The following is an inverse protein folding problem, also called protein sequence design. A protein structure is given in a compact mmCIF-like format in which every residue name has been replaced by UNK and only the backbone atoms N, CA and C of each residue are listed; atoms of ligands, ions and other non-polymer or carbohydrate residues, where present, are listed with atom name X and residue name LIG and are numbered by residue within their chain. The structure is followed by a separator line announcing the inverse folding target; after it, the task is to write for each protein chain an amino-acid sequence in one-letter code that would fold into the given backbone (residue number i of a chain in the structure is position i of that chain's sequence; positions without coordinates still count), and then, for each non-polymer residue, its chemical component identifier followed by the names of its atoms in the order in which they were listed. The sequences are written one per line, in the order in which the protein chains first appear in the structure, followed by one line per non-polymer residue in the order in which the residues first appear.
data_IF_679460184374
#
_entry.id   IF_679460184374
#
_cell.length_a   1.000
_cell.length_b   1.000
_cell.length_c   1.000
_cell.angle_alpha   90.00
_cell.angle_beta   90.00
_cell.angle_gamma   90.00
#
_symmetry.space_group_name_H-M   'P 1'
#
loop_
_entity.id
_entity.type
_entity.pdbx_description
1 polymer ?
#
# COMPACT_ATOMS: atom_id res chain seq x y z
N UNK A 1 -39.00 10.64 -3.46
CA UNK A 1 -38.15 9.90 -4.24
C UNK A 1 -38.42 8.54 -3.67
N UNK A 2 -38.41 7.58 -4.57
CA UNK A 2 -38.66 5.91 -3.88
C UNK A 2 -37.50 5.80 -3.10
N UNK A 3 -37.30 4.54 -2.01
CA UNK A 3 -36.31 4.09 -1.94
C UNK A 3 -35.06 3.79 -2.66
N UNK A 4 -35.41 2.97 -4.08
CA UNK A 4 -34.44 2.68 -4.59
C UNK A 4 -33.66 3.68 -5.88
N UNK A 5 -34.58 4.49 -5.67
CA UNK A 5 -34.21 6.02 -6.66
C UNK A 5 -32.97 6.48 -5.67
N UNK A 6 -33.13 6.64 -4.39
CA UNK A 6 -32.43 7.87 -3.03
C UNK A 6 -31.56 6.30 -2.74
N UNK A 7 -31.17 5.30 -3.33
CA UNK A 7 -30.26 3.86 -2.91
C UNK A 7 -29.08 4.28 -4.23
N UNK A 8 -29.77 4.44 -5.29
CA UNK A 8 -29.19 4.72 -6.41
C UNK A 8 -28.40 6.22 -6.88
N UNK A 9 -29.39 7.15 -5.82
CA UNK A 9 -28.43 8.31 -6.09
C UNK A 9 -27.24 8.59 -5.02
N UNK A 10 -27.03 8.10 -3.94
CA UNK A 10 -26.39 7.95 -2.82
C UNK A 10 -25.23 7.00 -3.05
N UNK A 11 -25.65 5.93 -3.34
CA UNK A 11 -24.76 4.70 -3.43
C UNK A 11 -23.96 4.48 -5.03
N UNK A 12 -24.48 4.68 -5.58
CA UNK A 12 -24.22 4.28 -7.13
C UNK A 12 -23.44 5.37 -8.37
N UNK A 13 -24.44 6.74 -7.61
CA UNK A 13 -24.02 7.69 -8.62
C UNK A 13 -23.61 8.77 -7.42
N UNK A 14 -23.09 8.49 -6.52
CA UNK A 14 -22.03 9.74 -5.97
C UNK A 14 -20.94 9.64 -6.31
N UNK A 15 -20.58 11.09 -5.50
CA UNK A 15 -19.34 12.22 -6.41
C UNK A 15 -18.61 12.49 -5.42
N UNK A 16 -18.97 12.33 -3.91
CA UNK A 16 -18.87 12.81 -2.60
C UNK A 16 -17.81 12.02 -2.30
N UNK A 17 -16.03 12.55 -2.25
CA UNK A 17 -15.15 11.93 -1.62
C UNK A 17 -14.99 10.84 -0.64
N UNK A 18 -16.19 11.71 0.86
CA UNK A 18 -16.08 10.84 1.77
C UNK A 18 -16.60 9.73 1.88
N UNK A 19 -17.42 9.77 0.84
CA UNK A 19 -18.70 8.39 0.64
C UNK A 19 -17.65 7.54 -0.21
N UNK A 20 -17.07 7.55 -1.23
CA UNK A 20 -15.88 7.07 -2.34
C UNK A 20 -15.03 6.65 -1.10
N UNK A 21 -14.60 7.37 -0.48
CA UNK A 21 -13.09 7.03 0.29
C UNK A 21 -13.66 5.59 1.73
N UNK A 22 -15.11 6.03 1.89
CA UNK A 22 -15.73 5.01 2.84
C UNK A 22 -15.41 3.68 2.10
N UNK A 23 -15.69 3.60 0.71
CA UNK A 23 -15.86 2.56 -0.14
C UNK A 23 -14.82 1.94 -0.16
N UNK A 24 -13.70 2.39 -0.58
CA UNK A 24 -12.16 2.21 -0.48
C UNK A 24 -11.85 1.44 0.76
N UNK A 25 -12.25 2.36 1.79
CA UNK A 25 -11.42 1.30 3.41
C UNK A 25 -12.38 0.18 3.62
N UNK A 26 -13.49 -0.03 2.80
CA UNK A 26 -14.41 -1.03 3.42
C UNK A 26 -14.25 -2.56 2.33
N UNK A 27 -13.90 -1.71 0.82
CA UNK A 27 -13.54 -2.59 -0.13
C UNK A 27 -11.97 -3.12 0.13
N UNK A 28 -11.32 -2.74 0.87
CA UNK A 28 -9.62 -2.99 1.33
C UNK A 28 -9.67 -4.00 2.63
N UNK A 29 -10.57 -3.60 3.44
CA UNK A 29 -10.79 -4.69 4.21
C UNK A 29 -11.28 -5.95 4.12
N UNK A 30 -12.61 -6.04 3.02
CA UNK A 30 -12.69 -7.30 2.29
C UNK A 30 -11.72 -7.87 1.70
N UNK A 31 -11.04 -7.18 0.94
CA UNK A 31 -9.34 -7.96 0.26
C UNK A 31 -8.60 -8.45 1.36
N UNK A 32 -9.10 -7.81 2.22
CA UNK A 32 -7.48 -8.12 3.21
C UNK A 32 -7.64 -8.85 4.22
N UNK A 33 -9.04 -9.26 4.54
CA UNK A 33 -9.95 -10.84 4.90
C UNK A 33 -9.24 -12.18 4.20
N UNK A 34 -9.63 -11.70 2.92
CA UNK A 34 -8.94 -12.82 2.01
C UNK A 34 -7.64 -13.04 1.74
N UNK A 35 -6.83 -11.72 1.65
CA UNK A 35 -5.62 -11.81 1.95
C UNK A 35 -4.95 -12.55 3.07
N UNK A 36 -5.31 -12.49 4.22
CA UNK A 36 -5.22 -12.77 5.44
C UNK A 36 -5.49 -14.42 5.42
N UNK A 37 -6.46 -14.64 5.17
CA UNK A 37 -7.22 -15.97 5.50
C UNK A 37 -6.10 -17.16 4.55
N UNK A 38 -5.88 -16.22 2.87
CA UNK A 38 -4.51 -17.08 2.35
C UNK A 38 -3.35 -17.23 2.75
N UNK A 39 -2.86 -16.12 3.43
CA UNK A 39 -1.67 -15.84 4.31
C UNK A 39 -1.43 -17.60 4.98
N UNK A 40 -2.74 -17.44 6.31
CA UNK A 40 -3.05 -18.90 6.96
C UNK A 40 -2.62 -20.09 6.43
N UNK A 41 -3.59 -20.37 5.10
CA UNK A 41 -3.04 -21.44 4.69
C UNK A 41 -2.06 -21.81 4.16
N UNK A 42 -1.27 -20.93 3.27
CA UNK A 42 0.22 -20.97 2.91
C UNK A 42 0.77 -21.87 4.48
N UNK A 43 0.80 -20.84 5.60
CA UNK A 43 1.62 -21.17 6.72
C UNK A 43 1.48 -22.22 6.94
N UNK A 44 -0.05 -22.93 7.47
CA UNK A 44 -0.25 -24.32 7.62
C UNK A 44 0.01 -25.05 6.41
N UNK A 45 0.29 -25.05 5.40
CA UNK A 45 0.81 -25.88 4.05
C UNK A 45 1.93 -26.11 4.82
N UNK A 46 3.04 -25.17 4.62
CA UNK A 46 4.37 -25.10 5.07
C UNK A 46 4.19 -25.50 6.60
N UNK A 47 3.90 -25.96 7.20
CA UNK A 47 3.72 -26.19 8.69
C UNK A 47 4.76 -28.03 8.87
N UNK A 48 4.56 -28.23 7.79
CA UNK A 48 5.97 -29.65 7.77
C UNK A 48 6.41 -30.17 6.62
N UNK A 49 7.36 -30.79 6.48
CA UNK A 49 7.84 -31.32 5.42
C UNK A 49 6.78 -32.00 4.66
N UNK A 50 6.15 -31.58 2.99
CA UNK A 50 4.92 -32.29 2.21
C UNK A 50 3.83 -32.65 2.75
N UNK A 51 3.58 -31.09 3.52
CA UNK A 51 2.61 -30.22 3.65
C UNK A 51 1.08 -31.21 3.92
N UNK A 52 -0.04 -30.96 4.16
CA UNK A 52 -1.11 -31.30 4.36
C UNK A 52 -2.57 -31.17 3.75
N UNK A 53 -2.90 -30.06 3.37
CA UNK A 53 -3.59 -28.85 2.21
C UNK A 53 -3.98 -30.19 0.64
N UNK A 54 -3.09 -29.59 0.26
CA UNK A 54 -2.59 -29.56 -1.26
C UNK A 54 -2.29 -30.80 -1.62
N UNK A 55 -2.26 -31.85 -0.69
CA UNK A 55 -2.25 -33.32 -1.10
C UNK A 55 -0.88 -33.44 -2.19
N UNK A 56 -0.04 -32.65 -2.18
CA UNK A 56 1.20 -32.11 -2.72
C UNK A 56 0.80 -31.48 -4.54
N UNK A 57 0.12 -30.83 -4.45
CA UNK A 57 -0.40 -30.26 -5.67
C UNK A 57 0.33 -28.61 -5.66
N UNK A 58 1.46 -28.92 -6.26
CA UNK A 58 2.35 -27.67 -6.06
C UNK A 58 1.55 -26.53 -6.77
N UNK A 59 0.69 -26.33 -8.05
CA UNK A 59 -0.11 -25.64 -8.56
C UNK A 59 -0.88 -24.80 -7.91
N UNK A 60 -1.72 -25.35 -6.86
CA UNK A 60 -2.79 -24.87 -6.22
C UNK A 60 -1.83 -24.14 -4.74
N UNK A 61 -0.85 -24.44 -4.73
CA UNK A 61 0.07 -23.63 -3.72
C UNK A 61 0.53 -22.20 -4.59
N UNK A 62 1.00 -22.43 -5.59
CA UNK A 62 1.07 -21.33 -6.17
C UNK A 62 0.33 -20.08 -6.90
N UNK A 63 -0.80 -21.32 -6.92
CA UNK A 63 -1.90 -19.96 -7.68
C UNK A 63 -2.58 -19.08 -5.76
N UNK A 64 -2.65 -19.94 -4.77
CA UNK A 64 -2.84 -19.27 -3.59
C UNK A 64 -1.73 -18.43 -2.94
N UNK A 65 -0.77 -18.62 -3.31
CA UNK A 65 0.51 -17.88 -3.08
C UNK A 65 0.51 -16.25 -3.92
N UNK A 66 0.05 -16.68 -5.22
CA UNK A 66 0.20 -15.28 -6.15
C UNK A 66 -1.46 -14.59 -5.44
N UNK A 67 -2.05 -15.10 -5.44
CA UNK A 67 -3.89 -14.58 -5.01
C UNK A 67 -3.21 -14.09 -4.12
N UNK A 68 -2.30 -14.38 -2.65
CA UNK A 68 -2.31 -13.60 -1.45
C UNK A 68 -1.65 -12.63 -2.07
N UNK A 69 -0.51 -12.68 -2.80
CA UNK A 69 0.89 -11.13 -2.74
C UNK A 69 -0.32 -10.44 -3.39
N UNK A 70 -1.05 -10.40 -4.17
CA UNK A 70 -1.72 -9.51 -5.88
C UNK A 70 -3.01 -8.93 -4.74
N UNK A 71 -3.54 -9.99 -3.83
CA UNK A 71 -4.58 -9.19 -2.56
C UNK A 71 -3.92 -8.00 -1.79
N UNK A 72 -2.68 -8.94 -1.44
CA UNK A 72 -2.39 -7.82 0.00
C UNK A 72 -2.47 -6.66 -0.75
N UNK A 73 -1.41 -6.29 -1.79
CA UNK A 73 -0.77 -4.95 -2.56
C UNK A 73 -1.81 -4.06 -2.78
N UNK A 74 -2.17 -4.75 -3.97
CA UNK A 74 -2.64 -4.10 -5.00
C UNK A 74 -4.50 -3.86 -4.34
N UNK A 75 -5.16 -4.34 -3.56
CA UNK A 75 -6.21 -4.57 -3.28
C UNK A 75 -6.60 -4.34 -1.74
N UNK A 76 -5.44 -3.97 -0.61
CA UNK A 76 -5.87 -3.68 0.54
C UNK A 76 -4.79 -2.12 0.52
N UNK A 77 -3.63 -2.13 0.48
CA UNK A 77 -2.50 -0.95 0.47
C UNK A 77 -2.80 0.55 -0.09
N UNK A 78 -2.97 -0.27 -1.57
CA UNK A 78 -3.17 0.92 -2.21
C UNK A 78 -4.59 1.47 -2.54
N UNK A 79 -5.85 1.01 -2.14
CA UNK A 79 -7.08 1.52 -2.38
C UNK A 79 -7.53 1.94 -0.99
N UNK A 80 -6.69 1.53 0.47
CA UNK A 80 -7.16 2.48 1.68
C UNK A 80 -5.94 3.81 1.92
N UNK A 81 -4.89 3.65 1.11
CA UNK A 81 -3.88 4.80 1.01
C UNK A 81 -4.55 5.99 -0.03
N UNK A 82 -5.43 5.75 -0.45
CA UNK A 82 -5.89 6.50 -1.93
C UNK A 82 -7.03 7.24 -1.26
N UNK A 83 -8.21 6.32 -0.97
CA UNK A 83 -9.60 6.31 -0.72
C UNK A 83 -10.04 7.66 -0.45
N UNK A 84 -9.30 8.26 0.71
CA UNK A 84 -10.17 9.78 1.37
C UNK A 84 -9.84 10.95 0.82
N UNK A 85 -9.92 11.16 -0.37
CA UNK A 85 -9.25 12.42 -0.68
C UNK A 85 -10.23 13.52 -1.50
N UNK A 86 -10.57 14.51 -1.54
CA UNK A 86 -11.02 15.30 -2.36
C UNK A 86 -10.28 15.58 -4.23
N UNK A 87 -11.26 15.65 -4.99
CA UNK A 87 -10.03 15.03 -6.06
C UNK A 87 -10.95 15.92 -7.01
N UNK A 88 -9.69 17.17 -7.94
CA UNK A 88 -10.18 17.85 -8.92
C UNK A 88 -11.50 17.39 -9.83
N UNK A 89 -11.15 16.39 -10.01
CA UNK A 89 -12.36 14.96 -10.99
C UNK A 89 -12.88 14.26 -10.33
N UNK A 90 -14.08 14.51 -9.52
CA UNK A 90 -15.22 14.04 -8.31
C UNK A 90 -15.35 12.26 -9.08
N UNK A 91 -16.21 12.47 -10.70
CA UNK A 91 -16.79 11.69 -11.45
C UNK A 91 -16.23 10.68 -11.80
N UNK A 92 -14.68 11.28 -12.10
CA UNK A 92 -13.98 10.07 -12.27
C UNK A 92 -13.50 9.45 -11.21
N UNK A 93 -13.36 9.88 -10.14
CA UNK A 93 -12.53 9.08 -9.00
C UNK A 93 -13.71 8.30 -8.23
N UNK A 94 -15.21 8.80 -8.52
CA UNK A 94 -16.15 7.93 -7.84
C UNK A 94 -16.19 5.91 -9.29
N UNK A 95 -15.96 6.50 -10.66
CA UNK A 95 -15.59 5.69 -11.60
C UNK A 95 -14.41 4.63 -11.49
N UNK A 96 -12.94 4.82 -10.83
CA UNK A 96 -12.12 4.32 -10.35
C UNK A 96 -12.23 3.06 -9.09
N UNK A 97 -12.93 3.86 -8.21
CA UNK A 97 -13.78 2.73 -7.34
C UNK A 97 -14.45 1.42 -8.18
N UNK A 98 -15.42 1.87 -8.91
CA UNK A 98 -15.87 0.90 -9.66
C UNK A 98 -15.32 -0.41 -10.57
N UNK A 99 -14.21 0.63 -10.83
CA UNK A 99 -13.22 -0.59 -11.37
C UNK A 99 -12.25 -0.97 -10.97
N UNK A 100 -11.55 -0.81 -9.71
CA UNK A 100 -11.01 -1.62 -8.87
C UNK A 100 -12.12 -2.73 -8.19
N UNK A 101 -13.58 -2.23 -7.77
CA UNK A 101 -14.45 -3.20 -7.16
C UNK A 101 -14.40 -4.61 -8.24
N UNK A 102 -14.73 -3.92 -9.70
CA UNK A 102 -15.14 -5.52 -10.45
C UNK A 102 -13.75 -5.96 -10.88
N UNK A 103 -12.14 -5.69 -10.70
CA UNK A 103 -11.09 -5.58 -10.61
C UNK A 103 -11.01 -6.77 -9.52
N UNK A 104 -11.47 -6.31 -8.47
CA UNK A 104 -11.16 -7.66 -7.53
C UNK A 104 -12.57 -9.02 -7.54
N UNK A 105 -13.51 -8.89 -8.08
CA UNK A 105 -14.36 -9.69 -8.50
C UNK A 105 -13.38 -10.33 -9.35
N UNK A 106 -12.99 -10.13 -10.28
CA UNK A 106 -12.19 -10.47 -11.80
C UNK A 106 -11.09 -11.92 -10.79
N UNK A 107 -10.45 -11.13 -9.82
CA UNK A 107 -9.35 -11.92 -9.48
C UNK A 107 -9.79 -12.96 -8.24
N UNK A 108 -11.24 -12.96 -7.44
CA UNK A 108 -12.14 -14.30 -6.80
C UNK A 108 -11.87 -14.99 -8.01
N UNK A 109 -12.93 -14.92 -9.01
CA UNK A 109 -13.08 -15.58 -10.20
C UNK A 109 -12.02 -16.43 -10.55
N UNK A 110 -10.90 -15.56 -10.90
CA UNK A 110 -9.92 -15.75 -11.38
C UNK A 110 -9.09 -17.41 -10.47
N UNK A 111 -9.64 -17.75 -9.67
CA UNK A 111 -9.12 -18.64 -8.52
C UNK A 111 -9.55 -19.76 -8.93
N UNK A 112 -11.12 -19.84 -9.76
CA UNK A 112 -12.17 -20.99 -9.91
C UNK A 112 -12.13 -21.28 -11.60
N UNK A 113 -11.17 -20.59 -12.29
CA UNK A 113 -11.45 -21.11 -13.64
C UNK A 113 -9.83 -21.12 -14.16
N UNK A 114 -9.29 -22.05 -14.77
CA UNK A 114 -8.15 -22.42 -15.75
C UNK A 114 -6.78 -22.72 -14.77
N UNK A 115 -6.87 -22.90 -13.74
CA UNK A 115 -6.09 -23.81 -12.92
C UNK A 115 -5.60 -22.61 -11.95
N UNK A 116 -5.97 -21.45 -11.78
CA UNK A 116 -5.77 -20.46 -11.23
C UNK A 116 -5.04 -19.29 -11.17
N UNK A 117 -4.70 -18.26 -10.54
CA UNK A 117 -3.71 -17.27 -11.19
C UNK A 117 -1.97 -18.07 -11.09
N UNK A 118 -1.70 -18.82 -10.88
CA UNK A 118 -0.57 -19.15 -11.01
C UNK A 118 -0.12 -19.91 -12.59
N UNK A 119 -1.06 -20.18 -13.48
CA UNK A 119 -0.51 -20.67 -14.79
C UNK A 119 -0.98 -19.86 -15.71
N UNK A 120 -2.19 -18.91 -16.06
CA UNK A 120 -2.59 -18.07 -16.72
C UNK A 120 -3.71 -17.23 -16.59
N UNK A 121 -4.49 -16.98 -15.02
CA UNK A 121 -5.41 -15.92 -15.10
C UNK A 121 -5.17 -14.73 -14.48
N UNK A 122 -3.66 -14.46 -14.13
CA UNK A 122 -2.99 -13.61 -13.55
C UNK A 122 -3.75 -12.06 -14.97
N UNK A 123 -3.47 -12.21 -15.78
CA UNK A 123 -3.82 -11.79 -17.44
C UNK A 123 -5.12 -10.97 -17.78
N UNK A 124 -6.14 -11.98 -16.98
CA UNK A 124 -7.87 -10.97 -17.39
C UNK A 124 -8.02 -10.41 -16.32
N UNK A 125 -7.00 -10.03 -15.07
CA UNK A 125 -7.26 -9.07 -14.35
C UNK A 125 -6.50 -7.86 -14.49
N UNK A 126 -6.11 -7.14 -15.07
CA UNK A 126 -4.57 -6.51 -15.31
C UNK A 126 -5.34 -5.34 -16.30
N UNK A 127 -6.42 -5.49 -17.04
CA UNK A 127 -6.92 -4.17 -17.16
C UNK A 127 -7.42 -3.06 -16.86
N UNK A 128 -7.29 -3.19 -15.53
CA UNK A 128 -7.54 -2.40 -14.09
C UNK A 128 -6.21 -1.54 -13.67
N UNK A 129 -5.39 -1.85 -13.94
CA UNK A 129 -4.00 -1.03 -14.46
C UNK A 129 -4.40 0.38 -14.29
N UNK A 130 -5.26 0.79 -15.68
CA UNK A 130 -6.07 1.96 -15.75
C UNK A 130 -6.60 2.56 -14.77
N UNK A 131 -7.04 1.90 -13.85
CA UNK A 131 -7.86 2.33 -12.95
C UNK A 131 -7.33 2.91 -12.03
N UNK A 132 -5.94 2.45 -11.62
CA UNK A 132 -4.89 3.33 -10.95
C UNK A 132 -4.56 4.33 -10.80
N UNK A 133 -3.78 4.33 -12.17
CA UNK A 133 -3.75 5.79 -12.67
C UNK A 133 -3.89 7.00 -12.79
N UNK A 134 -5.51 6.60 -12.76
CA UNK A 134 -6.38 7.74 -13.17
C UNK A 134 -6.57 8.56 -12.29
N UNK A 135 -6.73 7.52 -10.52
CA UNK A 135 -6.83 8.44 -9.19
C UNK A 135 -5.84 9.34 -9.30
N UNK A 136 -4.27 8.59 -9.27
CA UNK A 136 -3.13 9.22 -8.81
C UNK A 136 -2.72 10.47 -9.77
N UNK A 137 -3.40 10.26 -11.41
CA UNK A 137 -3.04 11.73 -12.03
C UNK A 137 -4.05 12.96 -11.28
N UNK A 138 -5.54 12.66 -10.36
CA UNK A 138 -6.17 13.19 -10.06
C UNK A 138 -5.26 14.14 -8.77
N UNK A 139 -5.05 13.54 -7.85
CA UNK A 139 -3.84 14.06 -6.73
C UNK A 139 -3.41 14.80 -7.23
N UNK A 140 -2.39 14.44 -7.92
CA UNK A 140 -1.10 15.43 -8.61
C UNK A 140 -2.08 16.64 -9.23
N UNK A 141 -3.00 16.10 -10.08
CA UNK A 141 -3.42 18.11 -10.15
C UNK A 141 -4.54 18.48 -9.37
N UNK A 142 -4.59 18.04 -8.19
CA UNK A 142 -5.50 18.64 -7.36
C UNK A 142 -4.69 19.21 -6.29
N UNK A 143 -3.56 18.67 -5.70
CA UNK A 143 -2.66 19.03 -5.15
C UNK A 143 -2.13 20.27 -5.75
N UNK A 144 -1.79 20.49 -6.74
CA UNK A 144 -1.45 21.65 -7.26
C UNK A 144 -2.27 22.69 -8.06
N UNK A 145 -3.51 22.83 -8.09
CA UNK A 145 -4.45 22.98 -8.74
C UNK A 145 -5.52 23.59 -7.77
N UNK A 146 -5.43 23.06 -6.59
CA UNK A 146 -7.25 23.29 -5.83
C UNK A 146 -6.60 23.64 -3.90
N UNK A 147 -5.36 23.44 -3.97
CA UNK A 147 -4.54 24.84 -3.05
C UNK A 147 -5.40 25.95 -2.52
N UNK A 148 -5.41 25.92 -1.32
CA UNK A 148 -5.95 27.60 -0.74
C UNK A 148 -4.88 28.43 -1.20
N UNK A 149 -5.30 29.76 -1.03
CA UNK A 149 -4.53 30.67 -2.20
C UNK A 149 -3.37 30.99 -0.68
N UNK A 150 -3.44 30.35 0.62
CA UNK A 150 -2.63 30.97 0.85
C UNK A 150 -1.80 30.07 1.96
N UNK A 151 -2.04 28.52 1.12
CA UNK A 151 -1.18 27.42 1.03
C UNK A 151 -0.23 26.78 0.12
N UNK A 152 1.48 27.14 0.22
CA UNK A 152 2.57 27.14 -0.71
C UNK A 152 2.70 25.46 -0.86
N UNK A 153 3.11 25.05 -1.78
CA UNK A 153 3.65 23.81 -2.01
C UNK A 153 4.58 23.45 -0.53
N UNK A 154 5.96 24.15 0.05
CA UNK A 154 6.56 24.06 0.56
C UNK A 154 5.59 23.81 2.27
N UNK A 155 4.91 24.47 2.40
CA UNK A 155 3.62 24.78 3.85
C UNK A 155 2.48 23.84 3.75
N UNK A 156 2.49 22.69 2.54
CA UNK A 156 1.73 21.68 2.84
C UNK A 156 2.39 20.62 3.60
N UNK A 157 1.26 19.89 4.49
CA UNK A 157 1.86 18.98 5.39
C UNK A 157 2.78 17.63 4.81
N UNK A 158 3.30 17.05 5.56
CA UNK A 158 3.95 15.72 5.06
C UNK A 158 3.33 14.62 4.40
N UNK A 159 2.28 14.80 5.23
CA UNK A 159 0.79 13.61 4.48
C UNK A 159 0.69 14.28 3.21
N UNK A 160 0.56 15.28 2.71
CA UNK A 160 0.23 15.86 1.62
C UNK A 160 1.43 15.96 0.42
N UNK A 161 2.28 16.18 0.96
CA UNK A 161 4.02 16.11 -0.13
C UNK A 161 3.86 14.28 -0.71
N UNK A 162 3.70 13.56 0.97
CA UNK A 162 3.99 11.90 0.52
C UNK A 162 3.26 11.81 -0.14
N UNK A 163 1.68 12.05 -0.93
CA UNK A 163 0.90 11.97 -1.58
C UNK A 163 0.88 12.61 -2.47
N UNK A 164 1.51 13.60 -3.16
CA UNK A 164 1.81 14.34 -3.97
C UNK A 164 3.27 13.46 -4.71
N UNK A 165 3.95 13.13 -4.16
CA UNK A 165 5.11 11.95 -4.83
C UNK A 165 4.65 11.00 -4.94
N UNK A 166 4.07 10.36 -4.61
CA UNK A 166 3.45 8.82 -4.75
C UNK A 166 2.36 9.17 -6.02
N UNK A 167 1.67 10.08 -6.46
CA UNK A 167 1.01 10.49 -7.28
C UNK A 167 1.93 10.67 -8.80
N UNK A 168 2.91 10.94 -8.39
CA UNK A 168 3.86 11.60 -9.55
C UNK A 168 5.12 9.83 -9.74
N UNK A 169 5.07 9.40 -9.02
CA UNK A 169 5.88 8.44 -9.21
C UNK A 169 4.61 6.90 -10.39
N UNK A 170 3.61 7.26 -9.95
CA UNK A 170 2.63 6.13 -10.61
C UNK A 170 2.49 6.78 -11.91
N UNK A 171 2.34 7.75 -11.87
CA UNK A 171 2.16 8.27 -13.31
C UNK A 171 3.41 7.80 -14.55
N UNK A 172 4.48 7.93 -13.82
CA UNK A 172 5.66 7.79 -14.63
C UNK A 172 5.50 5.99 -15.11
N UNK A 173 5.53 5.44 -13.68
CA UNK A 173 5.87 3.36 -13.61
C UNK A 173 4.51 3.02 -14.30
N UNK A 174 3.16 3.18 -13.81
CA UNK A 174 1.85 2.36 -14.00
C UNK A 174 1.80 1.87 -15.71
N UNK A 175 2.22 3.38 -16.95
CA UNK A 175 1.92 3.29 -18.17
C UNK A 175 3.01 1.91 -18.56
N UNK A 176 4.19 1.51 -18.12
CA UNK A 176 5.05 0.73 -18.57
C UNK A 176 4.81 -0.61 -17.77
N UNK A 177 3.98 -0.63 -16.57
CA UNK A 177 3.45 -2.05 -16.45
C UNK A 177 1.93 -2.39 -17.71
N UNK A 178 1.52 -0.99 -17.67
CA UNK A 178 0.33 -1.31 -18.66
C UNK A 178 0.82 -2.14 -19.94
N UNK A 179 1.81 -1.36 -20.68
CA UNK A 179 2.67 -1.48 -21.85
C UNK A 179 3.28 -3.54 -22.36
N UNK A 180 3.86 -3.04 -21.03
CA UNK A 180 4.26 -4.89 -20.90
C UNK A 180 3.12 -5.86 -20.50
N UNK A 181 2.00 -5.61 -19.99
CA UNK A 181 1.27 -6.56 -19.84
C UNK A 181 0.52 -6.30 -21.18
N UNK A 182 -0.39 -5.30 -21.91
CA UNK A 182 -0.73 -5.55 -23.03
C UNK A 182 0.29 -6.44 -23.97
N UNK A 183 1.42 -6.54 -23.94
CA UNK A 183 2.45 -7.21 -24.82
C UNK A 183 2.37 -8.92 -24.32
N UNK A 184 2.24 -9.14 -23.15
CA UNK A 184 1.45 -10.29 -22.90
C UNK A 184 0.55 -11.21 -23.36
N UNK A 185 -0.31 -10.18 -23.44
CA UNK A 185 -1.82 -10.69 -23.41
C UNK A 185 -1.79 -11.04 -25.02
N UNK A 186 -1.02 -10.08 -25.99
CA UNK A 186 -1.00 -10.22 -27.52
C UNK A 186 -0.67 -11.61 -27.57
N UNK A 187 0.54 -11.97 -26.91
CA UNK A 187 1.25 -13.07 -27.02
C UNK A 187 0.75 -14.24 -26.77
N UNK A 188 -0.25 -14.00 -25.95
CA UNK A 188 -1.37 -15.09 -25.40
C UNK A 188 -2.50 -15.30 -26.40
N UNK A 189 -2.90 -14.36 -26.83
CA UNK A 189 -4.57 -14.41 -27.63
C UNK A 189 -4.08 -13.87 -29.51
N UNK A 190 -3.21 -13.43 -29.62
CA UNK A 190 -3.12 -12.50 -30.93
C UNK A 190 -2.03 -13.21 -31.56
N UNK A 191 -1.07 -14.35 -31.00
CA UNK A 191 -0.04 -15.10 -31.43
C UNK A 191 1.40 -13.77 -31.87
N UNK A 192 1.25 -12.91 -31.24
CA UNK A 192 2.38 -12.36 -31.64
C UNK A 192 3.91 -13.00 -30.23
N UNK A 193 4.63 -12.66 -30.52
CA UNK A 193 6.07 -12.84 -30.20
C UNK A 193 6.75 -11.53 -28.94
N UNK A 194 6.45 -11.11 -28.48
CA UNK A 194 7.18 -10.14 -27.68
C UNK A 194 8.23 -11.07 -26.64
N UNK A 195 7.47 -12.25 -26.06
CA UNK A 195 8.11 -12.64 -24.89
C UNK A 195 8.73 -14.27 -25.36
N UNK A 196 8.15 -15.10 -26.43
CA UNK A 196 8.49 -16.03 -26.54
C UNK A 196 9.50 -16.18 -27.75
N UNK A 197 10.34 -16.90 -26.83
CA UNK A 197 11.74 -17.05 -27.36
C UNK A 197 12.04 -17.97 -28.88
N UNK A 198 10.86 -19.25 -28.76
CA UNK A 198 10.65 -19.66 -30.23
C UNK A 198 10.39 -18.76 -31.32
N UNK A 199 9.97 -18.08 -31.37
CA UNK A 199 9.74 -16.75 -32.17
C UNK A 199 10.39 -15.44 -32.44
N UNK A 200 11.67 -15.46 -31.36
CA UNK A 200 12.83 -14.27 -32.12
C UNK A 200 12.15 -13.32 -30.34
N UNK A 201 11.38 -13.68 -29.61
CA UNK A 201 10.84 -13.05 -28.56
C UNK A 201 12.12 -13.18 -26.93
N UNK A 202 12.04 -12.22 -26.09
CA UNK A 202 12.93 -12.35 -25.00
C UNK A 202 12.21 -11.87 -24.03
N UNK A 203 12.11 -13.19 -22.82
CA UNK A 203 11.64 -13.22 -21.78
C UNK A 203 12.39 -12.07 -20.44
N UNK A 204 13.85 -12.05 -20.72
CA UNK A 204 14.04 -10.87 -20.12
C UNK A 204 13.69 -9.39 -20.05
N UNK A 205 13.10 -9.09 -21.91
CA UNK A 205 12.17 -7.67 -21.62
C UNK A 205 10.84 -7.46 -20.56
N UNK A 206 10.17 -8.90 -20.46
CA UNK A 206 9.03 -8.75 -19.63
C UNK A 206 9.93 -8.63 -17.98
N UNK A 207 11.14 -8.83 -17.53
CA UNK A 207 11.36 -8.72 -16.40
C UNK A 207 11.53 -7.17 -16.28
N UNK A 208 12.39 -6.62 -17.05
CA UNK A 208 13.05 -5.38 -17.26
C UNK A 208 11.74 -4.33 -17.06
N UNK A 209 10.48 -4.62 -17.64
CA UNK A 209 9.29 -3.58 -17.89
C UNK A 209 8.57 -3.76 -16.48
N UNK A 210 8.60 -5.16 -15.97
CA UNK A 210 8.01 -5.68 -14.99
C UNK A 210 8.92 -4.74 -14.05
N UNK A 211 9.70 -4.78 -13.82
CA UNK A 211 10.75 -4.18 -12.34
C UNK A 211 10.64 -3.14 -12.34
N UNK A 212 10.79 -2.30 -13.93
CA UNK A 212 10.62 -0.81 -14.08
C UNK A 212 9.53 -0.01 -13.73
N UNK A 213 8.78 -1.10 -13.33
CA UNK A 213 7.33 -0.31 -12.19
C UNK A 213 7.29 -1.10 -10.80
N UNK A 214 7.72 -2.19 -10.66
CA UNK A 214 7.65 -2.80 -9.26
C UNK A 214 8.88 -2.04 -8.24
N UNK A 215 9.72 -1.76 -8.73
CA UNK A 215 10.87 -0.40 -7.73
C UNK A 215 10.32 0.37 -7.07
N UNK A 216 9.59 1.48 -8.69
CA UNK A 216 8.81 2.85 -7.87
C UNK A 216 7.28 1.99 -7.01
N UNK A 217 6.63 1.20 -7.33
CA UNK A 217 5.90 0.36 -6.60
C UNK A 217 6.05 0.41 -4.97
N UNK A 218 6.80 -0.11 -4.36
CA UNK A 218 7.33 -0.28 -3.11
C UNK A 218 7.31 0.77 -2.40
N UNK A 219 7.98 2.26 -3.51
CA UNK A 219 8.16 3.43 -2.75
C UNK A 219 6.57 3.96 -2.57
N UNK A 220 5.95 3.87 -3.64
CA UNK A 220 4.55 4.70 -3.69
C UNK A 220 3.48 3.89 -2.49
N UNK A 221 3.58 2.38 -1.99
CA UNK A 221 3.19 1.60 -0.94
C UNK A 221 3.72 2.71 0.45
N UNK A 222 5.15 3.11 0.90
CA UNK A 222 5.54 2.97 2.01
C UNK A 222 5.33 5.27 2.35
N UNK A 223 5.36 5.30 1.01
CA UNK A 223 5.43 7.11 1.09
C UNK A 223 4.37 7.91 1.90
N UNK A 224 2.90 7.02 1.46
CA UNK A 224 1.68 7.57 2.19
C UNK A 224 1.80 7.27 3.60
N UNK A 225 2.51 6.31 4.00
CA UNK A 225 2.78 5.84 5.38
C UNK A 225 3.45 5.98 6.33
N UNK A 226 4.73 6.96 5.42
CA UNK A 226 5.55 7.71 6.82
C UNK A 226 4.44 9.30 6.69
N UNK A 227 4.12 9.31 5.69
CA UNK A 227 3.13 10.92 5.72
C UNK A 227 1.58 10.23 7.04
N UNK A 228 0.92 9.63 6.98
CA UNK A 228 -0.07 8.59 7.98
C UNK A 228 0.86 8.84 9.13
N UNK A 229 2.48 8.29 9.39
CA UNK A 229 2.90 8.08 10.83
C UNK A 229 3.94 8.98 11.30
N UNK A 230 3.57 10.60 10.57
CA UNK A 230 3.92 11.41 10.49
C UNK A 230 3.48 12.74 11.38
N UNK A 231 2.44 12.58 10.63
CA UNK A 231 0.85 13.02 11.14
C UNK A 231 0.44 12.86 12.55
N UNK A 232 0.44 11.49 12.90
CA UNK A 232 -0.08 10.88 14.18
C UNK A 232 1.40 11.38 15.25
N UNK A 233 2.59 11.37 14.93
CA UNK A 233 3.54 11.80 15.60
C UNK A 233 3.06 13.30 16.46
N UNK A 234 2.74 13.99 15.23
CA UNK A 234 2.32 15.41 15.44
C UNK A 234 1.16 15.39 16.56
N UNK A 235 0.20 15.17 15.69
CA UNK A 235 -0.92 14.79 16.87
C UNK A 235 -0.90 14.23 18.21
N UNK A 236 0.34 13.32 17.99
CA UNK A 236 0.42 12.65 19.69
C UNK A 236 1.15 12.92 20.52
N UNK A 237 1.84 13.89 19.69
CA UNK A 237 3.04 15.05 21.12
C UNK A 237 2.73 16.30 21.36
N UNK A 238 1.62 16.55 20.56
CA UNK A 238 1.04 18.07 21.01
C UNK A 238 2.22 18.59 20.10
N UNK A 239 2.92 18.90 19.33
CA UNK A 239 3.63 19.91 18.31
C UNK A 239 3.65 20.18 17.32
N UNK A 240 3.76 21.43 17.26
CA UNK A 240 3.19 21.92 16.08
C UNK A 240 3.72 21.86 14.47
N UNK A 241 5.06 21.13 14.85
CA UNK A 241 5.81 20.45 13.84
C UNK A 241 6.65 19.26 14.40
N UNK A 242 6.91 18.42 13.01
CA UNK A 242 8.08 17.72 13.34
C UNK A 242 9.61 18.26 13.80
N UNK A 243 9.56 17.84 14.65
CA UNK A 243 10.79 18.70 15.60
C UNK A 243 12.22 19.20 14.53
N UNK A 244 12.52 20.20 14.09
CA UNK A 244 14.11 20.61 13.59
C UNK A 244 13.99 21.82 13.05
N UNK A 245 13.11 22.94 13.03
CA UNK A 245 13.92 24.26 12.36
C UNK A 245 13.93 25.32 13.14
N UNK A 246 13.17 26.11 14.06
CA UNK A 246 13.20 26.94 14.55
C UNK A 246 13.94 27.81 16.04
N UNK A 247 14.79 26.23 16.02
CA UNK A 247 15.85 26.93 17.62
C UNK A 247 17.17 27.03 17.31
N UNK A 248 17.44 25.75 16.27
CA UNK A 248 19.36 26.03 16.19
C UNK A 248 19.61 27.12 15.43
N UNK A 249 18.98 28.32 15.26
CA UNK A 249 19.47 29.48 14.39
C UNK A 249 19.88 30.55 15.59
N UNK A 250 18.87 30.33 16.75
CA UNK A 250 18.41 31.52 17.99
C UNK A 250 19.66 31.76 18.96
N UNK A 251 20.89 31.29 18.52
CA UNK A 251 22.08 31.33 19.14
C UNK A 251 22.59 30.85 20.86
N UNK A 252 21.58 29.47 20.87
CA UNK A 252 21.74 28.57 22.26
C UNK A 252 22.49 27.62 22.39
N UNK A 253 22.84 27.87 23.86
CA UNK A 253 24.31 27.18 23.95
C UNK A 253 24.17 25.55 23.46
N UNK A 254 25.12 24.48 23.58
CA UNK A 254 25.23 23.08 22.87
C UNK A 254 24.17 22.15 24.06
N UNK A 255 24.49 23.02 25.20
CA UNK A 255 24.20 21.93 26.33
C UNK A 255 22.85 22.23 26.64
N UNK A 256 22.03 23.40 26.80
CA UNK A 256 20.74 24.27 26.61
C UNK A 256 19.94 23.09 25.45
N UNK A 257 20.46 23.11 23.84
CA UNK A 257 19.74 22.48 23.12
C UNK A 257 19.89 21.18 23.47
N UNK A 258 20.92 20.57 23.90
CA UNK A 258 20.87 18.74 24.31
C UNK A 258 19.96 18.34 25.66
N UNK A 259 19.58 19.68 26.28
CA UNK A 259 19.00 19.50 27.51
C UNK A 259 17.36 19.18 26.99
N UNK A 260 17.16 20.71 26.68
CA UNK A 260 15.69 20.85 25.72
C UNK A 260 15.60 19.72 24.67
N UNK A 261 16.21 18.88 23.96
CA UNK A 261 16.23 17.77 22.93
C UNK A 261 16.05 16.57 24.13
N UNK A 262 16.68 16.44 25.28
CA UNK A 262 16.43 15.00 26.29
C UNK A 262 15.31 15.55 27.27
N UNK A 263 14.87 16.67 27.46
CA UNK A 263 13.53 16.71 28.53
C UNK A 263 12.55 16.57 27.16
N UNK A 264 12.16 17.30 26.36
CA UNK A 264 10.87 16.86 25.43
C UNK A 264 11.12 15.28 24.61
N UNK A 265 12.35 14.87 24.39
CA UNK A 265 11.68 13.66 24.26
C UNK A 265 11.47 12.34 25.32
N UNK A 266 12.10 12.91 27.02
CA UNK A 266 11.54 12.14 28.15
C UNK A 266 10.49 12.48 28.66
N UNK A 267 9.45 13.77 27.81
CA UNK A 267 8.25 13.85 28.37
C UNK A 267 7.19 13.49 27.19
N UNK A 268 7.58 13.01 26.30
CA UNK A 268 6.72 12.44 25.13
C UNK A 268 6.69 11.43 24.85
N UNK A 269 7.79 10.29 25.74
CA UNK A 269 7.74 8.96 25.64
C UNK A 269 6.63 7.79 26.02
N UNK A 270 5.67 8.33 26.60
CA UNK A 270 4.37 7.10 27.28
C UNK A 270 3.50 6.40 26.86
N UNK A 271 3.32 7.31 25.56
CA UNK A 271 1.95 7.44 24.28
C UNK A 271 2.25 7.38 23.21
N UNK A 272 3.13 8.25 22.53
CA UNK A 272 3.44 8.41 21.17
C UNK A 272 4.82 7.50 20.36
N UNK A 273 5.70 7.94 21.53
CA UNK A 273 6.82 6.93 21.38
C UNK A 273 7.16 5.55 21.33
N UNK A 274 5.68 5.03 21.90
CA UNK A 274 5.22 3.07 21.68
C UNK A 274 5.20 3.15 20.31
N UNK A 275 4.48 3.70 19.57
CA UNK A 275 3.88 3.51 18.69
C UNK A 275 5.17 4.14 17.46
N UNK A 276 5.54 5.02 17.54
CA UNK A 276 6.74 5.26 16.41
C UNK A 276 8.11 4.08 16.41
N UNK A 277 8.56 4.54 18.15
CA UNK A 277 9.63 2.83 17.92
C UNK A 277 9.24 1.89 17.32
N UNK A 278 8.26 1.47 17.52
CA UNK A 278 7.95 0.12 16.76
C UNK A 278 8.09 0.13 15.61
N UNK A 279 7.25 1.45 14.76
CA UNK A 279 7.50 1.35 13.23
C UNK A 279 8.59 1.56 12.85
N UNK A 280 9.73 2.80 13.34
CA UNK A 280 11.09 2.54 13.53
C UNK A 280 11.84 1.69 13.61
N UNK A 281 11.66 0.81 14.92
CA UNK A 281 12.61 -0.43 14.93
C UNK A 281 11.94 -1.57 13.75
N UNK A 282 11.05 -1.81 13.34
CA UNK A 282 10.77 -2.91 12.40
C UNK A 282 11.01 -2.92 11.08
N UNK A 283 10.80 -1.34 10.52
CA UNK A 283 11.06 -0.58 9.50
C UNK A 283 12.49 -0.85 9.13
N UNK A 284 13.58 -0.11 10.27
CA UNK A 284 14.85 -0.04 10.20
C UNK A 284 15.69 -1.58 10.53
N UNK A 285 14.87 -2.65 10.94
CA UNK A 285 15.45 -3.85 10.75
C UNK A 285 14.70 -4.29 9.37
N UNK A 286 14.21 -4.09 8.40
CA UNK A 286 13.62 -4.05 7.12
C UNK A 286 15.07 -3.71 6.10
N UNK A 287 15.14 -2.27 6.50
CA UNK A 287 16.12 -1.60 5.54
C UNK A 287 17.13 -1.94 6.06
N UNK A 288 17.90 -2.19 7.17
CA UNK A 288 19.32 -2.99 7.34
C UNK A 288 19.77 -4.18 6.67
N UNK A 289 18.32 -5.02 6.48
CA UNK A 289 18.47 -6.35 5.71
C UNK A 289 18.29 -6.01 4.17
N UNK A 290 17.56 -4.71 3.67
CA UNK A 290 17.53 -4.51 2.50
C UNK A 290 19.07 -3.72 1.48
N UNK A 291 20.05 -3.28 2.52
CA UNK A 291 21.11 -2.93 2.42
C UNK A 291 21.73 -4.26 2.30
N UNK A 292 21.85 -5.58 2.63
CA UNK A 292 22.89 -6.84 2.65
C UNK A 292 21.88 -7.08 0.97
N UNK A 293 21.11 -6.89 0.60
CA UNK A 293 20.29 -7.80 -0.41
C UNK A 293 21.31 -6.53 -1.60
N UNK A 294 21.44 -5.17 -0.98
CA UNK A 294 21.93 -4.63 -2.40
C UNK A 294 23.87 -4.50 -3.22
N UNK A 295 23.83 -5.64 -2.36
CA UNK A 295 25.48 -6.14 -2.48
C UNK A 295 25.07 -7.06 -3.38
N UNK A 296 25.30 -7.07 -4.96
CA UNK A 296 25.52 -8.07 -5.70
C UNK A 296 26.04 -9.56 -5.62
N UNK A 297 27.19 -9.44 -4.54
CA UNK A 297 28.24 -10.84 -4.90
C UNK A 297 27.11 -11.31 -3.49
N UNK A 298 26.55 -10.89 -2.78
CA UNK A 298 25.45 -11.69 -1.55
C UNK A 298 23.85 -11.83 -2.67
N UNK A 299 23.57 -11.38 -3.29
CA UNK A 299 22.23 -11.31 -3.84
C UNK A 299 22.36 -12.56 -4.62
N UNK A 300 23.17 -12.80 -4.87
CA UNK A 300 23.75 -14.57 -5.62
C UNK A 300 23.06 -15.50 -4.82
N UNK A 301 23.51 -15.62 -3.88
CA UNK A 301 23.29 -16.34 -2.56
C UNK A 301 21.95 -16.06 -2.11
N UNK A 302 21.35 -15.37 -1.75
CA UNK A 302 20.01 -14.62 -0.54
C UNK A 302 19.11 -15.01 -1.79
N UNK A 303 19.10 -14.78 -3.20
CA UNK A 303 18.44 -14.52 -4.59
C UNK A 303 17.31 -15.58 -4.23
N UNK A 304 15.72 -15.01 -4.34
CA UNK A 304 14.76 -16.33 -4.32
C UNK A 304 14.51 -17.11 -2.78
N UNK A 305 15.61 -17.01 -1.97
CA UNK A 305 15.29 -17.63 -0.69
C UNK A 305 14.04 -16.80 0.38
N UNK A 306 13.92 -17.35 1.34
CA UNK A 306 13.33 -16.61 2.61
C UNK A 306 13.64 -15.24 3.59
N UNK A 307 14.93 -15.18 2.76
CA UNK A 307 15.69 -13.79 3.19
C UNK A 307 15.18 -12.60 2.77
N UNK A 308 14.68 -12.54 1.14
CA UNK A 308 14.13 -11.61 0.78
C UNK A 308 12.67 -11.47 0.91
N UNK A 309 11.90 -12.77 1.26
CA UNK A 309 10.57 -12.93 1.78
C UNK A 309 10.56 -12.08 2.72
N UNK A 310 11.24 -12.63 3.72
CA UNK A 310 11.29 -11.71 5.27
C UNK A 310 12.12 -10.11 5.58
N UNK A 311 12.44 -9.77 4.62
CA UNK A 311 12.73 -8.39 3.78
C UNK A 311 11.95 -7.55 3.80
N UNK A 312 11.25 -8.37 2.78
CA UNK A 312 9.82 -7.57 2.03
C UNK A 312 8.60 -7.96 3.02
N UNK A 313 8.53 -8.55 3.53
CA UNK A 313 7.38 -8.64 4.59
C UNK A 313 7.56 -7.74 6.11
N UNK A 314 8.69 -7.66 6.39
CA UNK A 314 9.52 -6.52 7.48
C UNK A 314 8.98 -5.33 6.78
N UNK A 315 9.69 -4.39 5.60
CA UNK A 315 9.12 -3.17 4.91
C UNK A 315 7.59 -3.00 4.72
N UNK A 316 6.96 -3.92 4.53
CA UNK A 316 5.61 -4.37 3.46
C UNK A 316 4.47 -4.18 4.60
N UNK A 317 4.55 -5.62 5.00
CA UNK A 317 3.67 -5.99 5.88
C UNK A 317 3.60 -4.89 7.67
N UNK A 318 4.67 -4.91 7.96
CA UNK A 318 4.72 -4.47 9.51
C UNK A 318 5.35 -2.88 8.98
N UNK A 319 5.87 -2.45 8.10
CA UNK A 319 5.29 -0.96 7.40
C UNK A 319 4.01 -0.24 7.13
N UNK A 320 3.54 -0.87 6.08
CA UNK A 320 2.68 -0.21 5.44
C UNK A 320 1.22 -0.80 6.01
N UNK A 321 0.82 -1.85 6.55
CA UNK A 321 -0.20 -2.54 7.14
C UNK A 321 -0.33 -1.84 8.40
N UNK A 322 0.86 -1.61 9.35
CA UNK A 322 0.71 -0.92 10.60
C UNK A 322 0.68 0.53 10.55
N UNK A 323 0.78 1.47 8.89
CA UNK A 323 0.72 2.66 8.63
C UNK A 323 -1.14 2.91 8.40
N UNK A 324 -1.40 1.68 8.17
CA UNK A 324 -3.01 1.70 7.62
C UNK A 324 -3.70 1.84 8.70
N UNK A 325 -3.12 1.00 9.84
CA UNK A 325 -4.01 0.99 11.23
C UNK A 325 -3.76 2.13 11.92
N UNK A 326 -2.85 2.74 12.03
CA UNK A 326 -2.29 3.99 12.85
C UNK A 326 -3.28 5.28 11.82
N UNK A 327 -3.46 5.20 11.29
CA UNK A 327 -4.10 6.16 10.10
C UNK A 327 -5.71 5.71 10.39
N UNK A 328 -6.10 4.08 10.32
CA UNK A 328 -7.49 4.56 11.02
C UNK A 328 -8.03 4.49 12.28
N UNK A 329 -6.63 4.50 13.07
CA UNK A 329 -7.27 4.46 14.46
C UNK A 329 -6.99 6.24 14.78
N UNK A 330 -6.12 7.15 14.06
CA UNK A 330 -6.14 8.37 13.85
C UNK A 330 -7.43 9.30 13.48
N UNK A 331 -7.91 8.55 12.63
CA UNK A 331 -9.13 9.48 11.67
C UNK A 331 -10.03 8.95 11.61
N UNK A 332 -10.76 7.48 11.79
CA UNK A 332 -11.92 7.06 12.38
C UNK A 332 -13.43 7.61 13.16
N UNK A 333 -12.47 7.99 14.10
CA UNK A 333 -13.23 9.33 15.18
C UNK A 333 -13.70 10.35 14.69
N UNK A 334 -12.83 10.70 13.83
CA UNK A 334 -13.69 12.19 13.36
C UNK A 334 -13.91 11.99 11.76
N UNK A 335 -14.29 11.00 10.87
CA UNK A 335 -14.81 10.82 10.05
C UNK A 335 -16.19 9.99 10.47
N UNK A 336 -16.85 8.91 11.49
CA UNK A 336 -17.67 8.82 11.94
C UNK A 336 -18.30 9.17 13.62
N UNK A 337 -17.21 10.08 13.97
CA UNK A 337 -17.53 10.54 15.62
C UNK A 337 -17.68 9.02 16.46
N UNK A 338 -16.89 7.91 16.15
CA UNK A 338 -16.93 6.58 17.04
C UNK A 338 -15.51 6.76 17.64
N UNK A 339 -15.78 6.65 18.97
CA UNK A 339 -14.08 5.93 19.79
C UNK A 339 -14.24 4.90 20.45
N UNK A 340 -12.74 4.67 20.54
CA UNK A 340 -12.16 3.21 20.35
C UNK A 340 -11.81 3.03 22.17
N UNK A 341 -12.33 1.90 22.16
CA UNK A 341 -11.72 1.28 23.63
C UNK A 341 -10.60 1.45 23.56
N UNK A 342 -9.53 2.14 24.43
CA UNK A 342 -8.27 2.13 24.35
C UNK A 342 -7.38 0.85 24.90
N UNK A 343 -7.59 0.09 25.77
CA UNK A 343 -7.91 -1.09 26.33
C UNK A 343 -7.71 -2.67 25.33
N UNK A 344 -8.60 -2.51 24.27
CA UNK A 344 -9.01 -3.58 23.38
C UNK A 344 -8.09 -3.17 22.55
N UNK A 345 -8.23 -1.98 22.00
CA UNK A 345 -6.69 -1.48 21.25
C UNK A 345 -4.92 -1.44 21.53
N UNK A 346 -4.84 -1.44 22.61
CA UNK A 346 -3.56 -2.02 23.27
C UNK A 346 -3.73 -3.22 22.89
N UNK A 347 -4.50 -4.60 23.17
CA UNK A 347 -4.58 -5.53 22.77
C UNK A 347 -3.69 -6.29 21.58
N UNK A 348 -5.12 -5.59 20.76
CA UNK A 348 -5.05 -5.76 19.03
C UNK A 348 -3.45 -5.58 18.80
N UNK A 349 -2.82 -4.40 19.31
CA UNK A 349 -1.60 -4.13 19.16
C UNK A 349 -0.38 -5.11 19.34
N UNK A 350 -0.60 -5.43 20.61
CA UNK A 350 0.66 -6.47 21.06
C UNK A 350 0.13 -7.79 20.50
N UNK A 351 -1.25 -7.90 20.04
CA UNK A 351 -1.52 -9.55 19.12
C UNK A 351 -0.79 -9.43 17.74
N UNK A 352 -0.98 -7.72 17.13
CA UNK A 352 -0.14 -7.89 15.55
C UNK A 352 1.09 -7.62 15.52
N UNK A 353 1.90 -7.32 16.84
CA UNK A 353 3.77 -6.68 16.84
C UNK A 353 3.68 -8.21 17.24
N UNK A 354 3.17 -8.98 17.73
CA UNK A 354 4.64 -10.20 18.07
C UNK A 354 3.77 -11.61 16.99
N UNK A 355 3.04 -11.35 15.88
CA UNK A 355 2.60 -12.42 15.13
C UNK A 355 2.83 -11.94 13.44
#
# INVERSE_FOLDING_TARGET
MTFGNVLKQRIINTVNHKTIGTYYIVLGYWAGLGGSLLSIIIRFELSRPGGYLFFGSGQVYNSVLTMHGVLMIFFIVMPILIGGFEMAFPRVNALSFWFTFVALLMVYQSFFIGGGPGTRSFFRCYNFGVAYCRDWFFVWFTTQNMRSVAVTLDQASIFVWTSYLTSFLLVLSVPVLAGSLLFLLFDRNFNTSFYDTKNGGNPLLYQHLFWFFGHPEVYVIILPVFGIISEAVLFLTDKDRLFGHHMYTAGLDIDTRTYFRAATIIIAIPRAVKIFNCFIFLFTVGGLSGIILRAASLDVVLHDTYYVVAHFHYTLSLGAVYGIFCGFCLWLPYMYGVSFDGLLMIAIFFVFYWY
#
